data_IF_134680858519
#
_entry.id   IF_134680858519
#
_cell.length_a   1.000
_cell.length_b   1.000
_cell.length_c   1.000
_cell.angle_alpha   90.00
_cell.angle_beta   90.00
_cell.angle_gamma   90.00
#
_symmetry.space_group_name_H-M   'P 1'
#
loop_
_entity.id
_entity.type
_entity.pdbx_description
1 polymer ?
#
# COMPACT_ATOMS: atom_id res chain seq x y z
N UNK A 1 -12.97 3.11 -37.81
CA UNK A 1 -12.91 3.69 -36.03
C UNK A 1 -12.24 2.87 -35.70
N UNK A 2 -11.09 2.65 -35.45
CA UNK A 2 -9.75 1.61 -34.65
C UNK A 2 -10.66 1.37 -33.26
N UNK A 3 -11.12 0.52 -33.17
CA UNK A 3 -11.72 -0.73 -31.97
C UNK A 3 -10.34 -0.75 -30.97
N UNK A 4 -9.50 0.29 -30.64
CA UNK A 4 -8.76 0.09 -29.74
C UNK A 4 -8.77 0.43 -28.99
N UNK A 5 -8.94 -0.48 -27.13
CA UNK A 5 -8.67 -0.40 -26.20
C UNK A 5 -9.32 0.54 -25.53
N UNK A 6 -11.05 -0.11 -25.53
CA UNK A 6 -11.25 0.81 -24.23
C UNK A 6 -11.61 0.38 -22.94
N UNK A 7 -10.61 -0.86 -22.46
CA UNK A 7 -10.48 -1.95 -21.53
C UNK A 7 -8.98 -1.95 -21.11
N UNK A 8 -8.59 -1.24 -21.42
CA UNK A 8 -6.93 -0.95 -20.61
C UNK A 8 -6.84 0.19 -19.68
N UNK A 9 -6.50 -0.56 -18.42
CA UNK A 9 -6.00 0.00 -17.03
C UNK A 9 -4.71 1.04 -17.72
N UNK A 10 -4.74 2.49 -17.55
CA UNK A 10 -3.79 3.17 -17.69
C UNK A 10 -2.67 2.86 -17.11
N UNK A 11 -1.37 3.10 -17.84
CA UNK A 11 -0.10 3.12 -17.22
C UNK A 11 0.44 3.34 -16.04
N UNK A 12 0.09 4.30 -15.26
CA UNK A 12 -0.02 4.97 -14.22
C UNK A 12 -0.58 4.62 -13.02
N UNK A 13 -1.73 3.95 -13.34
CA UNK A 13 -2.48 2.96 -12.21
C UNK A 13 -2.00 1.92 -12.05
N UNK A 14 -1.32 0.77 -13.29
CA UNK A 14 -0.45 -0.11 -12.55
C UNK A 14 0.72 -0.11 -12.32
N UNK A 15 1.60 1.11 -12.74
CA UNK A 15 2.83 1.84 -11.80
C UNK A 15 2.44 1.79 -10.69
N UNK A 16 1.54 3.06 -9.92
CA UNK A 16 0.99 2.87 -8.92
C UNK A 16 1.03 1.35 -8.09
N UNK A 17 -0.02 0.70 -8.18
CA UNK A 17 -0.17 -0.70 -8.15
C UNK A 17 1.26 -1.63 -7.46
N UNK A 18 1.72 -1.62 -8.44
CA UNK A 18 3.57 -2.01 -8.77
C UNK A 18 4.07 -1.98 -7.13
N UNK A 19 4.11 -0.30 -7.33
CA UNK A 19 4.87 0.29 -6.19
C UNK A 19 4.62 0.33 -4.77
N UNK A 20 3.06 0.18 -4.69
CA UNK A 20 2.31 -0.33 -3.69
C UNK A 20 2.73 -1.73 -3.01
N UNK A 21 2.68 -2.49 -3.73
CA UNK A 21 2.92 -3.85 -3.81
C UNK A 21 4.18 -3.55 -3.17
N UNK A 22 5.23 -3.34 -3.55
CA UNK A 22 6.72 -2.90 -3.49
C UNK A 22 7.19 -2.81 -2.24
N UNK A 23 6.33 -1.62 -1.83
CA UNK A 23 6.51 -1.02 -0.89
C UNK A 23 5.61 -2.11 0.77
N UNK A 24 4.46 -2.35 0.39
CA UNK A 24 4.11 -3.80 1.47
C UNK A 24 4.92 -5.07 1.46
N UNK A 25 5.80 -5.63 0.63
CA UNK A 25 6.70 -6.44 0.24
C UNK A 25 8.03 -6.20 1.03
N UNK A 26 8.18 -4.73 1.20
CA UNK A 26 9.20 -4.48 2.15
C UNK A 26 9.18 -4.16 3.66
N UNK A 27 7.52 -4.16 3.60
CA UNK A 27 7.10 -3.64 5.16
C UNK A 27 7.07 -5.25 5.79
N UNK A 28 6.98 -5.96 5.22
CA UNK A 28 7.10 -7.67 5.30
C UNK A 28 8.09 -8.02 5.83
N UNK A 29 9.13 -8.40 4.88
CA UNK A 29 10.51 -8.12 4.83
C UNK A 29 11.27 -7.83 6.50
N UNK A 30 10.76 -6.45 6.34
CA UNK A 30 11.29 -5.60 7.77
C UNK A 30 10.79 -6.17 8.85
N UNK A 31 9.71 -6.72 9.11
CA UNK A 31 8.84 -7.33 9.78
C UNK A 31 9.83 -8.30 10.80
N UNK A 32 10.71 -8.90 9.75
CA UNK A 32 11.32 -10.16 10.19
C UNK A 32 12.84 -9.77 11.30
N UNK A 33 12.79 -8.52 10.17
CA UNK A 33 14.42 -7.89 10.96
C UNK A 33 14.30 -6.87 12.15
N UNK A 34 12.83 -7.05 12.79
CA UNK A 34 12.35 -6.12 13.66
C UNK A 34 13.39 -6.67 14.91
N UNK A 35 13.60 -7.87 15.30
CA UNK A 35 14.23 -8.17 16.57
C UNK A 35 15.52 -8.27 16.75
N UNK A 36 16.19 -8.21 15.31
CA UNK A 36 17.61 -7.86 14.96
C UNK A 36 18.14 -6.04 15.39
N UNK A 37 16.98 -5.36 14.47
CA UNK A 37 17.22 -3.74 14.30
C UNK A 37 16.26 -3.32 14.64
N UNK A 38 16.60 -2.41 15.87
CA UNK A 38 15.77 -1.31 16.47
C UNK A 38 15.01 -0.64 15.65
N UNK A 39 15.80 0.44 14.37
CA UNK A 39 15.27 1.11 13.61
C UNK A 39 14.00 0.37 12.65
N UNK A 40 14.03 -0.62 12.29
CA UNK A 40 12.87 -1.27 11.75
C UNK A 40 11.39 -1.23 12.77
N UNK A 41 11.87 -1.22 13.95
CA UNK A 41 10.18 -0.54 14.42
C UNK A 41 9.71 0.58 13.92
N UNK A 42 10.45 1.27 13.65
CA UNK A 42 9.63 2.62 12.74
C UNK A 42 9.69 2.69 11.37
N UNK A 43 11.11 2.05 10.59
CA UNK A 43 10.48 1.65 9.36
C UNK A 43 8.92 0.79 8.64
N UNK A 44 8.99 0.06 9.35
CA UNK A 44 7.76 -1.34 9.47
C UNK A 44 6.49 -0.51 9.06
N UNK A 45 6.35 0.28 9.47
CA UNK A 45 4.88 1.49 10.23
C UNK A 45 4.57 2.07 8.71
N UNK A 46 6.11 3.23 8.60
CA UNK A 46 6.29 4.18 7.51
C UNK A 46 6.41 3.35 5.84
N UNK A 47 7.02 2.58 6.01
CA UNK A 47 6.40 1.36 4.67
C UNK A 47 4.97 0.78 4.16
N UNK A 48 4.38 0.32 5.36
CA UNK A 48 3.02 -0.23 5.49
C UNK A 48 2.49 0.95 5.03
N UNK A 49 2.15 2.07 5.78
CA UNK A 49 1.71 3.42 5.24
C UNK A 49 2.11 4.13 3.95
N UNK A 50 2.70 4.11 3.29
CA UNK A 50 3.45 4.23 2.22
C UNK A 50 2.62 3.32 1.15
N UNK A 51 2.72 2.35 1.32
CA UNK A 51 2.16 0.85 0.15
C UNK A 51 0.80 1.35 0.52
N UNK A 52 -0.01 1.58 1.37
CA UNK A 52 -1.81 1.60 1.41
C UNK A 52 -2.09 2.68 1.29
N UNK A 53 -1.05 3.89 1.22
CA UNK A 53 -1.96 5.45 0.71
C UNK A 53 -1.70 5.47 -0.97
N UNK A 54 -0.69 4.78 -1.40
CA UNK A 54 -0.02 4.62 -2.90
C UNK A 54 -1.22 3.50 -3.88
N UNK A 55 -2.13 2.72 -2.76
CA UNK A 55 -2.88 1.48 -2.98
C UNK A 55 -3.77 2.28 -3.23
N UNK A 56 -4.76 3.29 -2.78
CA UNK A 56 -5.95 4.00 -2.64
C UNK A 56 -6.58 4.58 -4.00
N UNK A 57 -5.32 5.31 -4.46
CA UNK A 57 -5.48 5.84 -5.50
C UNK A 57 -6.02 4.84 -7.09
N UNK A 58 -5.33 3.74 -7.13
CA UNK A 58 -5.35 2.58 -8.18
C UNK A 58 -6.89 2.28 -7.91
N UNK A 59 -6.78 1.59 -6.92
CA UNK A 59 -8.59 1.19 -6.42
C UNK A 59 -9.89 1.99 -6.63
N UNK A 60 -9.54 3.44 -5.80
CA UNK A 60 -10.49 4.61 -6.40
C UNK A 60 -10.68 4.24 -7.72
N UNK A 61 -9.79 4.60 -8.51
CA UNK A 61 -9.53 4.83 -10.35
C UNK A 61 -10.80 3.57 -10.82
N UNK A 62 -10.39 2.20 -9.91
CA UNK A 62 -10.91 1.11 -10.57
C UNK A 62 -12.24 0.12 -10.10
N UNK A 63 -12.23 1.75 -9.42
CA UNK A 63 -14.10 1.61 -8.53
C UNK A 63 -13.80 0.74 -7.35
N UNK A 64 -13.14 0.30 -6.60
CA UNK A 64 -12.92 -1.08 -5.98
C UNK A 64 -12.99 -0.75 -5.12
N UNK A 65 -13.96 0.01 -3.81
CA UNK A 65 -14.07 1.06 -2.50
C UNK A 65 -13.55 -0.19 -1.69
N UNK A 66 -14.28 -1.05 -1.45
CA UNK A 66 -13.84 -2.25 -0.30
C UNK A 66 -12.29 -2.28 0.13
N UNK A 67 -11.21 -2.54 -1.18
CA UNK A 67 -10.01 -2.63 -0.92
C UNK A 67 -9.70 -0.99 -0.62
N UNK A 68 -9.77 0.05 -0.58
CA UNK A 68 -9.64 1.36 -0.20
C UNK A 68 -10.30 1.44 1.38
N UNK A 69 -11.33 1.00 1.95
CA UNK A 69 -11.59 0.76 2.69
C UNK A 69 -10.76 0.36 3.89
N UNK A 70 -10.68 -1.26 3.05
CA UNK A 70 -9.68 -1.76 4.20
C UNK A 70 -8.34 -1.30 4.34
N UNK A 71 -7.73 -0.68 3.19
CA UNK A 71 -6.39 0.38 3.42
C UNK A 71 -6.08 1.27 4.28
N UNK A 72 -7.91 2.03 4.50
CA UNK A 72 -7.36 3.33 5.55
C UNK A 72 -7.90 2.65 6.63
N UNK A 73 -8.76 1.32 7.34
CA UNK A 73 -8.22 0.69 8.37
C UNK A 73 -7.07 0.07 8.89
N UNK A 74 -6.36 -0.30 8.22
CA UNK A 74 -5.44 -1.12 8.56
C UNK A 74 -4.39 0.47 8.83
N UNK A 75 -4.44 1.44 7.80
CA UNK A 75 -3.33 2.37 8.27
C UNK A 75 -3.86 2.80 8.92
N UNK A 76 -5.06 3.30 9.73
CA UNK A 76 -5.54 3.40 10.89
C UNK A 76 -4.98 3.17 12.13
N UNK A 77 -5.04 1.67 12.04
CA UNK A 77 -4.71 0.45 12.79
C UNK A 77 -2.97 0.62 13.13
N UNK A 78 -2.43 0.58 12.36
CA UNK A 78 -1.06 0.65 12.06
C UNK A 78 -0.49 2.24 13.03
N UNK A 79 -1.05 3.62 12.69
CA UNK A 79 -1.01 4.50 13.48
C UNK A 79 -1.40 4.28 15.07
N UNK A 80 -3.07 3.57 15.33
CA UNK A 80 -3.08 3.18 16.53
C UNK A 80 -2.09 2.64 17.65
N UNK A 81 -1.55 1.36 16.78
CA UNK A 81 -0.22 0.59 17.37
C UNK A 81 0.79 1.28 17.74
N UNK A 82 0.63 2.19 16.78
CA UNK A 82 2.51 2.88 16.95
C UNK A 82 2.61 4.00 18.00
N UNK A 83 0.90 4.49 18.23
CA UNK A 83 0.83 5.62 19.12
C UNK A 83 0.75 5.24 20.41
N UNK A 84 0.12 3.66 20.85
CA UNK A 84 0.07 3.04 21.77
C UNK A 84 0.71 2.35 22.37
N UNK A 85 1.95 1.73 21.64
CA UNK A 85 2.90 1.44 21.86
C UNK A 85 3.82 1.72 22.31
#
# INVERSE_FOLDING_TARGET
MDNKKINEEPVWCKTLNYISNLFIFLGLISLILIPFLNVMKNIVPVLFMAGFLLNIIPNIYKKNYFIVYIDIFIFVLIIIIKVVM
#
